data_IF_357984580565
#
_entry.id   IF_357984580565
#
_cell.length_a   1.000
_cell.length_b   1.000
_cell.length_c   1.000
_cell.angle_alpha   90.00
_cell.angle_beta   90.00
_cell.angle_gamma   90.00
#
_symmetry.space_group_name_H-M   'P 1'
#
loop_
_entity.id
_entity.type
_entity.pdbx_description
1 polymer ?
#
# COMPACT_ATOMS: atom_id res chain seq x y z
N UNK A 1 46.00 -5.13 -23.31
CA UNK A 1 44.19 -5.20 -23.66
C UNK A 1 43.97 -5.24 -22.15
N UNK A 2 43.35 -4.31 -21.29
CA UNK A 2 43.18 -4.50 -19.92
C UNK A 2 41.77 -4.15 -19.46
N UNK A 3 41.25 -5.22 -19.30
CA UNK A 3 39.80 -5.35 -19.14
C UNK A 3 39.54 -4.98 -17.50
N UNK A 4 38.40 -4.20 -17.53
CA UNK A 4 38.02 -3.48 -16.17
C UNK A 4 36.48 -4.70 -15.42
N UNK A 5 36.62 -4.93 -15.11
CA UNK A 5 35.55 -5.55 -14.20
C UNK A 5 34.92 -4.40 -13.29
N UNK A 6 33.71 -4.28 -13.86
CA UNK A 6 32.94 -3.14 -13.04
C UNK A 6 31.94 -3.98 -11.70
N UNK A 7 32.43 -4.16 -10.76
CA UNK A 7 31.61 -4.54 -9.68
C UNK A 7 30.46 -3.95 -9.40
N UNK A 8 29.12 -4.34 -10.11
CA UNK A 8 27.97 -4.18 -9.36
C UNK A 8 27.71 -4.33 -7.88
N UNK A 9 27.45 -3.03 -7.33
CA UNK A 9 27.25 -3.23 -6.33
C UNK A 9 25.52 -3.18 -6.27
N UNK A 10 25.33 -4.53 -6.15
CA UNK A 10 23.84 -4.17 -5.74
C UNK A 10 23.30 -4.01 -4.61
N UNK A 11 22.14 -2.89 -5.04
CA UNK A 11 21.79 -2.11 -3.40
C UNK A 11 20.50 -2.50 -3.39
N UNK A 12 20.93 -3.37 -2.18
CA UNK A 12 19.42 -3.60 -1.23
C UNK A 12 18.53 -2.74 -0.81
N UNK A 13 17.56 -2.46 -2.20
CA UNK A 13 16.33 -1.70 -1.49
C UNK A 13 15.72 -1.93 -0.22
N UNK A 14 15.85 -1.40 0.65
CA UNK A 14 14.82 -2.18 2.07
C UNK A 14 13.93 -2.05 1.76
N UNK A 15 13.07 -3.23 1.96
CA UNK A 15 11.61 -3.34 1.74
C UNK A 15 11.03 -2.43 2.52
N UNK A 16 10.30 -0.95 2.07
CA UNK A 16 9.76 -0.27 2.48
C UNK A 16 8.37 -0.59 2.73
N UNK A 17 7.79 -0.73 4.48
CA UNK A 17 6.53 -1.50 4.51
C UNK A 17 5.29 -0.79 3.44
N UNK A 18 4.90 -1.45 2.83
CA UNK A 18 3.58 -0.94 2.28
C UNK A 18 2.57 -0.21 3.11
N UNK A 19 2.80 1.00 3.72
CA UNK A 19 2.02 1.70 3.97
C UNK A 19 1.97 3.11 3.88
N UNK A 20 0.36 3.49 3.90
CA UNK A 20 -0.05 5.16 3.35
C UNK A 20 0.56 6.15 4.43
N UNK A 21 1.48 7.20 4.25
CA UNK A 21 1.64 7.90 5.21
C UNK A 21 0.77 9.23 5.79
N UNK A 22 0.49 8.73 7.35
CA UNK A 22 -0.39 9.69 7.76
C UNK A 22 -0.85 11.39 7.24
N UNK A 23 0.74 12.11 7.30
CA UNK A 23 0.31 12.93 6.00
C UNK A 23 1.16 12.91 4.85
N UNK A 24 0.75 13.53 3.81
CA UNK A 24 1.74 14.14 2.63
C UNK A 24 1.38 15.36 2.28
N UNK A 25 2.52 16.29 1.85
CA UNK A 25 2.40 17.48 1.28
C UNK A 25 1.43 18.15 2.46
N UNK A 26 1.51 18.16 3.62
CA UNK A 26 0.56 18.85 4.93
C UNK A 26 -0.60 18.52 4.65
N UNK A 27 -1.16 17.65 3.72
CA UNK A 27 -2.62 16.94 4.10
C UNK A 27 -2.47 15.68 4.89
N UNK A 28 -3.75 15.37 5.29
CA UNK A 28 -3.83 14.28 5.99
C UNK A 28 -4.72 13.35 4.68
N UNK A 29 -4.58 11.74 5.25
CA UNK A 29 -5.20 10.66 4.84
C UNK A 29 -6.32 10.81 4.46
N UNK A 30 -7.48 10.47 3.74
CA UNK A 30 -8.78 10.44 3.44
C UNK A 30 -9.58 9.80 3.25
N UNK A 31 -8.19 8.81 2.06
CA UNK A 31 -9.32 7.68 1.38
C UNK A 31 -7.98 6.80 0.36
N UNK A 32 -8.53 5.40 0.90
CA UNK A 32 -7.80 4.69 0.67
C UNK A 32 -8.17 3.79 -0.40
N UNK A 33 -7.78 2.96 -1.56
CA UNK A 33 -8.25 1.86 -2.43
C UNK A 33 -6.73 1.13 -2.51
N UNK A 34 -7.21 -0.19 -2.49
CA UNK A 34 -6.59 -1.84 -2.46
C UNK A 34 -6.98 -2.12 -3.78
N UNK A 35 -6.19 -2.41 -4.53
CA UNK A 35 -5.64 -2.91 -6.04
C UNK A 35 -4.89 -3.74 -6.17
N UNK A 36 -5.97 -5.16 -7.22
CA UNK A 36 -5.43 -6.85 -7.05
C UNK A 36 -4.85 -5.99 -9.03
N UNK A 37 -3.25 -5.53 -8.79
CA UNK A 37 -2.34 -5.12 -9.94
C UNK A 37 -2.36 -3.47 -10.04
N UNK A 38 -2.21 -3.40 -11.19
CA UNK A 38 -2.13 -2.19 -11.28
C UNK A 38 -3.62 -1.22 -11.69
N UNK A 39 -3.51 0.15 -11.24
CA UNK A 39 -4.64 1.29 -10.79
C UNK A 39 -5.63 1.06 -12.54
N UNK A 40 -5.10 1.08 -13.12
CA UNK A 40 -5.03 1.17 -14.77
C UNK A 40 -6.52 -0.08 -15.29
N UNK A 41 -6.30 -1.17 -14.30
CA UNK A 41 -7.23 -2.53 -14.38
C UNK A 41 -8.28 -1.88 -13.62
N UNK A 42 -8.29 -1.44 -12.29
CA UNK A 42 -9.44 -0.74 -12.40
C UNK A 42 -9.96 -2.18 -11.17
N UNK A 43 -8.87 -2.91 -10.89
CA UNK A 43 -9.62 -3.82 -10.22
C UNK A 43 -9.52 -3.40 -8.87
N UNK A 44 -10.56 -2.43 -7.89
CA UNK A 44 -10.32 -2.08 -6.55
C UNK A 44 -11.18 -3.42 -5.60
N UNK A 45 -10.55 -3.75 -4.93
CA UNK A 45 -10.87 -4.96 -3.57
C UNK A 45 -11.69 -4.07 -2.66
N UNK A 46 -12.80 -4.51 -2.54
CA UNK A 46 -13.80 -4.57 -1.17
C UNK A 46 -12.61 -4.51 0.22
N UNK A 47 -13.06 -4.16 1.35
CA UNK A 47 -12.39 -5.38 2.33
C UNK A 47 -13.25 -6.23 2.78
N UNK A 48 -12.46 -7.30 3.27
CA UNK A 48 -13.19 -8.48 3.58
C UNK A 48 -13.50 -8.57 4.68
N UNK A 49 -13.24 -7.58 5.88
CA UNK A 49 -14.05 -7.61 6.88
C UNK A 49 -14.03 -5.81 7.20
N UNK A 50 -14.82 -5.25 7.73
CA UNK A 50 -15.15 -3.76 8.41
C UNK A 50 -15.89 -3.50 9.80
N UNK A 51 -15.09 -3.50 11.22
CA UNK A 51 -15.55 -3.25 11.59
C UNK A 51 -15.35 -1.75 12.58
N UNK A 52 -16.66 -1.39 13.30
CA UNK A 52 -16.62 -0.20 13.94
C UNK A 52 -16.50 -0.07 15.59
N UNK A 53 -15.65 0.12 16.20
CA UNK A 53 -15.61 -0.31 17.97
C UNK A 53 -15.13 1.58 18.61
N UNK A 54 -15.43 2.18 19.39
CA UNK A 54 -15.13 3.16 20.27
C UNK A 54 -14.83 4.50 19.16
N UNK A 55 -15.62 4.69 18.07
CA UNK A 55 -15.70 5.33 17.23
C UNK A 55 -14.23 5.36 15.98
N UNK A 56 -13.61 3.84 16.07
CA UNK A 56 -12.69 3.72 15.36
C UNK A 56 -13.21 2.82 14.42
N UNK A 57 -13.31 2.88 12.84
CA UNK A 57 -13.43 1.90 12.01
C UNK A 57 -12.48 1.28 11.40
N UNK A 58 -12.09 0.31 11.79
CA UNK A 58 -11.45 -0.93 11.29
C UNK A 58 -11.46 -1.81 9.65
N UNK A 59 -10.89 -1.72 9.00
CA UNK A 59 -10.80 -2.68 7.70
C UNK A 59 -9.86 -3.15 7.34
N UNK A 60 -10.37 -4.59 7.01
CA UNK A 60 -9.01 -5.61 6.38
C UNK A 60 -9.49 -5.90 5.15
N UNK A 61 -8.07 -6.34 4.42
CA UNK A 61 -7.90 -7.50 3.53
C UNK A 61 -7.31 -8.57 3.65
N UNK A 62 -7.25 -9.35 3.07
CA UNK A 62 -6.77 -10.90 2.78
C UNK A 62 -6.17 -10.70 1.54
N UNK A 63 -4.91 -10.43 1.30
CA UNK A 63 -4.02 -9.88 -0.35
C UNK A 63 -3.49 -10.81 -0.11
N UNK A 64 -2.85 -12.41 0.00
CA UNK A 64 -2.48 -13.38 -0.01
C UNK A 64 -2.63 -14.20 -1.28
N UNK A 65 -4.20 -14.15 -1.69
CA UNK A 65 -4.76 -14.19 -3.09
C UNK A 65 -3.76 -13.83 -4.50
N UNK A 66 -3.25 -12.65 -4.54
CA UNK A 66 -2.73 -11.79 -5.49
C UNK A 66 -1.77 -11.76 -6.02
N UNK A 67 -0.59 -12.55 -4.97
CA UNK A 67 0.49 -12.66 -5.13
C UNK A 67 0.79 -14.56 -5.71
N UNK A 68 -0.48 -14.88 -5.12
CA UNK A 68 -0.89 -16.68 -5.30
C UNK A 68 -1.08 -16.85 -6.90
N UNK A 69 -1.63 -15.62 -7.48
CA UNK A 69 -2.27 -15.06 -9.14
C UNK A 69 -1.19 -15.00 -9.55
N UNK A 70 0.51 -14.81 -9.10
CA UNK A 70 1.49 -13.68 -9.84
C UNK A 70 1.46 -12.55 -10.25
N UNK A 71 0.23 -11.61 -9.37
CA UNK A 71 0.64 -10.27 -9.72
C UNK A 71 0.79 -9.02 -8.30
N UNK A 72 1.10 -8.52 -8.47
CA UNK A 72 1.25 -7.10 -7.76
C UNK A 72 0.49 -6.42 -6.58
N UNK A 73 0.08 -5.93 -5.73
CA UNK A 73 -0.80 -5.50 -4.71
C UNK A 73 -0.46 -3.78 -5.31
N UNK A 74 -1.46 -2.89 -5.71
CA UNK A 74 -1.41 -1.87 -5.49
C UNK A 74 -2.20 -1.07 -4.82
N UNK A 75 -1.59 0.15 -3.96
CA UNK A 75 -2.27 0.88 -2.86
C UNK A 75 -2.49 2.27 -3.44
N UNK A 76 -3.73 2.89 -3.50
CA UNK A 76 -3.64 4.32 -3.05
C UNK A 76 -4.47 5.00 -2.19
N UNK A 77 -3.35 5.94 -1.83
CA UNK A 77 -3.08 6.96 -0.87
C UNK A 77 -4.15 7.94 -1.11
N UNK A 78 -5.13 8.41 -0.38
CA UNK A 78 -6.02 9.70 -0.93
C UNK A 78 -5.52 10.86 -0.17
N UNK A 79 -5.19 12.24 -0.31
CA UNK A 79 -4.85 13.30 0.34
C UNK A 79 -5.79 14.16 -0.40
N UNK A 80 -6.59 14.79 0.28
CA UNK A 80 -7.35 15.92 -0.16
C UNK A 80 -6.91 17.11 -0.82
N UNK A 81 -7.15 17.66 -1.58
CA UNK A 81 -7.09 18.30 -2.64
C UNK A 81 -5.36 18.13 -3.01
N UNK A 82 -4.82 17.13 -3.46
CA UNK A 82 -3.54 16.54 -3.80
C UNK A 82 -4.13 15.42 -4.75
N UNK A 83 -2.95 15.21 -5.90
CA UNK A 83 -2.92 13.58 -6.50
C UNK A 83 -2.90 12.93 -5.36
N UNK A 84 -3.43 11.54 -5.65
CA UNK A 84 -3.10 10.55 -4.52
C UNK A 84 -1.52 9.82 -4.76
N UNK A 85 -0.98 9.23 -3.43
CA UNK A 85 0.27 8.51 -3.60
C UNK A 85 0.26 7.06 -3.91
N UNK A 86 0.59 6.83 -5.21
CA UNK A 86 0.41 4.92 -5.48
C UNK A 86 1.66 4.25 -4.68
N UNK A 87 1.38 3.39 -4.31
CA UNK A 87 2.45 2.58 -3.69
C UNK A 87 2.09 1.00 -4.32
N UNK A 88 3.14 0.48 -4.58
CA UNK A 88 2.87 -0.91 -5.52
C UNK A 88 3.97 -2.12 -4.53
N UNK A 89 3.61 -3.04 -4.10
CA UNK A 89 4.44 -4.32 -3.37
C UNK A 89 4.01 -5.27 -4.62
N UNK A 90 5.17 -5.71 -5.11
CA UNK A 90 5.55 -6.93 -5.49
C UNK A 90 6.08 -7.92 -4.65
N UNK A 91 6.53 -7.31 -3.41
CA UNK A 91 6.57 -8.67 -2.20
C UNK A 91 5.58 -9.19 -2.06
N UNK A 92 5.45 -10.32 -1.76
CA UNK A 92 3.82 -10.88 -0.95
C UNK A 92 3.81 -10.17 0.34
N UNK A 93 2.49 -10.43 0.25
CA UNK A 93 1.80 -9.55 1.74
C UNK A 93 0.97 -10.23 1.78
N UNK A 94 -0.01 -10.50 3.24
CA UNK A 94 -0.91 -11.45 3.43
C UNK A 94 -2.05 -10.82 3.76
N UNK A 95 -1.70 -9.48 4.66
CA UNK A 95 -3.00 -8.54 4.98
C UNK A 95 -2.78 -7.09 4.51
N UNK A 96 -3.95 -6.41 4.72
CA UNK A 96 -4.23 -5.25 4.48
C UNK A 96 -4.99 -4.69 5.56
N UNK A 97 -4.84 -3.65 6.86
CA UNK A 97 -5.31 -2.92 7.51
C UNK A 97 -5.33 -1.15 7.34
N UNK A 98 -6.82 -0.83 7.14
CA UNK A 98 -6.71 0.53 7.07
C UNK A 98 -7.53 0.94 8.58
N UNK A 99 -7.36 1.86 9.50
CA UNK A 99 -8.39 2.94 10.66
C UNK A 99 -8.51 4.04 10.37
N UNK A 100 -9.66 4.33 10.78
CA UNK A 100 -10.12 5.86 10.38
C UNK A 100 -10.81 6.20 11.92
N UNK A 101 -10.40 7.01 12.13
CA UNK A 101 -10.40 7.41 13.66
C UNK A 101 -10.50 8.94 13.98
N UNK A 102 -10.93 9.65 14.75
CA UNK A 102 -10.48 11.06 15.10
C UNK A 102 -9.31 11.48 15.59
N UNK A 103 -8.42 10.10 16.12
CA UNK A 103 -6.50 10.92 16.38
C UNK A 103 -5.94 10.54 15.00
N UNK A 104 -7.06 10.24 13.35
CA UNK A 104 -5.81 9.75 12.72
C UNK A 104 -6.03 8.42 11.76
N UNK A 105 -6.06 8.82 10.74
CA UNK A 105 -6.46 7.49 9.54
C UNK A 105 -4.72 6.81 9.16
N UNK A 106 -5.01 5.59 9.28
CA UNK A 106 -3.77 5.22 8.74
C UNK A 106 -4.30 3.40 7.70
N UNK A 107 -2.87 3.01 6.73
CA UNK A 107 -3.14 2.12 6.34
C UNK A 107 -1.79 1.26 6.11
N UNK A 108 -1.44 0.01 6.19
CA UNK A 108 -0.55 -0.92 6.71
C UNK A 108 -0.77 -2.20 6.06
N UNK A 109 0.36 -2.68 5.31
CA UNK A 109 0.24 -4.16 4.88
C UNK A 109 1.62 -4.84 5.17
N UNK A 110 1.13 -5.84 5.82
CA UNK A 110 2.60 -6.76 5.94
C UNK A 110 2.20 -8.44 5.50
#
# INVERSE_FOLDING_TARGET
>A
MIGWIVMAAAMAQAATPLACPARHRGRTLDAVAVYDGPVEDKAILAPDSSHRTGGVLTQRWDVAGIYRAGRALTVECGYGGIAPLRLTSSRPLRTCRASWSKAGNSLSCR
#
